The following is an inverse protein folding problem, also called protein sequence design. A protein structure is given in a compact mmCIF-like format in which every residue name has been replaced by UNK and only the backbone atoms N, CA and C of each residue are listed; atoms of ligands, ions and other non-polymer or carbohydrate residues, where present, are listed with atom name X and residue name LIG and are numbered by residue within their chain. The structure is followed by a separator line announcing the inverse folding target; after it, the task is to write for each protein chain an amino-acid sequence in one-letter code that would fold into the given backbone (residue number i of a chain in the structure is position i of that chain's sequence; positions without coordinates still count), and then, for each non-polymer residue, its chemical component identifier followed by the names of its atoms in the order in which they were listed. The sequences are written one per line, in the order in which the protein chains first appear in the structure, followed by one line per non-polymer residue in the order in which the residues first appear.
data_IF_097789229892
#
_entry.id   IF_097789229892
#
_cell.length_a   1.000
_cell.length_b   1.000
_cell.length_c   1.000
_cell.angle_alpha   90.00
_cell.angle_beta   90.00
_cell.angle_gamma   90.00
#
_symmetry.space_group_name_H-M   'P 1'
#
loop_
_entity.id
_entity.type
_entity.pdbx_description
1 polymer ?
#
# COMPACT_ATOMS: atom_id res chain seq x y z
N UNK A 1 2.20 31.83 22.73
CA UNK A 1 1.22 30.54 22.43
C UNK A 1 1.71 30.51 20.34
N UNK A 2 2.78 29.68 19.98
CA UNK A 2 3.41 29.56 18.67
C UNK A 2 1.97 28.62 18.27
N UNK A 3 1.67 29.09 17.07
CA UNK A 3 0.97 28.76 16.26
C UNK A 3 1.45 26.94 15.57
N UNK A 4 0.22 26.08 15.49
CA UNK A 4 0.40 24.79 15.41
C UNK A 4 0.72 25.29 13.69
N UNK A 5 1.85 24.59 13.24
CA UNK A 5 2.01 24.43 11.50
C UNK A 5 1.53 23.65 11.14
N UNK A 6 0.15 23.59 10.65
CA UNK A 6 -0.11 22.70 9.86
C UNK A 6 0.58 21.93 8.71
N UNK A 7 1.23 20.82 8.95
CA UNK A 7 2.01 20.32 7.40
C UNK A 7 0.94 19.89 6.27
N UNK A 8 1.24 20.76 5.88
CA UNK A 8 0.71 21.26 4.15
C UNK A 8 1.69 21.02 3.56
N UNK A 9 2.04 19.53 3.31
CA UNK A 9 2.78 19.47 1.89
C UNK A 9 2.29 19.37 0.52
N UNK A 10 2.45 20.09 -0.20
CA UNK A 10 1.92 20.26 -1.59
C UNK A 10 2.40 19.31 -2.04
N UNK A 11 1.56 17.85 -2.87
CA UNK A 11 1.77 16.66 -3.75
C UNK A 11 2.94 17.48 -4.76
N UNK A 12 4.50 16.77 -4.13
CA UNK A 12 5.49 17.25 -5.45
C UNK A 12 6.23 16.44 -6.05
N UNK A 13 5.21 15.05 -6.22
CA UNK A 13 5.60 13.80 -7.06
C UNK A 13 4.49 13.77 -7.64
N UNK A 14 5.26 13.65 -9.66
CA UNK A 14 4.48 13.34 -10.41
C UNK A 14 3.81 12.03 -10.92
N UNK A 15 5.03 10.88 -9.92
CA UNK A 15 4.18 9.59 -10.46
C UNK A 15 4.58 8.84 -8.77
N UNK A 16 4.09 7.91 -8.96
CA UNK A 16 4.21 6.99 -7.26
C UNK A 16 3.60 5.29 -7.47
N UNK A 17 4.29 4.60 -6.74
CA UNK A 17 3.88 2.99 -6.52
C UNK A 17 2.47 3.54 -5.49
N UNK A 18 1.65 2.64 -5.76
CA UNK A 18 0.43 2.84 -4.93
C UNK A 18 0.55 1.53 -3.73
N UNK A 19 0.69 1.68 -2.53
CA UNK A 19 0.60 0.17 -1.75
C UNK A 19 -0.97 -0.47 -1.89
N UNK A 20 -1.11 -1.74 -0.86
CA UNK A 20 -2.00 -2.13 -1.67
C UNK A 20 -3.69 -1.66 -0.67
N UNK A 21 -3.27 -1.25 0.56
CA UNK A 21 -3.81 0.23 1.57
C UNK A 21 -4.69 0.95 0.70
N UNK A 22 -4.24 1.58 -0.36
CA UNK A 22 -4.72 2.89 -1.21
C UNK A 22 -5.56 2.44 -2.25
N UNK A 23 -5.29 1.26 -2.74
CA UNK A 23 -5.95 0.62 -3.52
C UNK A 23 -7.36 0.15 -3.09
N UNK A 24 -7.21 -0.67 -2.09
CA UNK A 24 -8.56 -1.00 -1.25
C UNK A 24 -9.53 -0.27 -0.56
N UNK A 25 -8.76 1.33 -0.39
CA UNK A 25 -9.36 2.94 0.34
C UNK A 25 -9.29 3.59 -0.71
N UNK A 26 -9.20 3.42 -1.96
CA UNK A 26 -9.10 5.02 -3.55
C UNK A 26 -10.25 5.29 -3.10
N UNK A 27 -11.80 4.88 -2.79
CA UNK A 27 -12.65 5.26 -3.43
C UNK A 27 -12.43 6.54 -2.40
N UNK A 28 -12.18 6.66 -0.87
CA UNK A 28 -12.21 6.88 0.14
C UNK A 28 -11.11 7.71 0.19
N UNK A 29 -10.12 8.00 -0.48
CA UNK A 29 -8.91 8.77 -0.50
C UNK A 29 -8.94 9.77 -0.99
N UNK A 30 -8.43 11.18 -0.32
CA UNK A 30 -8.48 12.22 -1.28
C UNK A 30 -7.68 12.20 -2.37
N UNK A 31 -8.04 12.36 -3.59
CA UNK A 31 -7.40 12.24 -4.91
C UNK A 31 -6.25 13.87 -4.91
N UNK A 32 -6.47 14.43 -4.04
CA UNK A 32 -5.42 15.48 -4.09
C UNK A 32 -4.22 14.98 -3.49
N UNK A 33 -4.27 13.74 -2.91
CA UNK A 33 -3.07 13.04 -1.74
C UNK A 33 -2.56 12.23 -2.76
N UNK A 34 -2.57 11.88 -3.64
CA UNK A 34 -2.25 11.17 -4.56
C UNK A 34 -1.46 11.58 -6.02
N UNK A 35 -0.10 10.70 -6.51
CA UNK A 35 0.20 11.10 -7.40
C UNK A 35 -0.58 11.60 -8.68
N UNK A 36 -0.10 12.01 -9.90
CA UNK A 36 -0.76 12.18 -10.62
C UNK A 36 -0.56 10.89 -12.00
N UNK A 37 0.72 10.62 -11.79
CA UNK A 37 0.61 8.80 -12.47
C UNK A 37 0.64 8.34 -11.58
N UNK A 38 -0.13 6.69 -11.28
CA UNK A 38 0.12 5.84 -10.35
C UNK A 38 0.28 4.36 -11.15
N UNK A 39 1.29 3.55 -10.50
CA UNK A 39 1.29 2.67 -10.49
C UNK A 39 1.12 1.77 -9.71
N UNK A 40 1.09 -0.02 -9.65
CA UNK A 40 1.02 -0.84 -8.68
C UNK A 40 2.13 -1.89 -9.14
N UNK A 41 1.97 -2.30 -7.55
CA UNK A 41 3.49 -3.46 -7.81
C UNK A 41 2.41 -5.10 -8.15
N UNK A 42 3.47 -5.65 -8.91
CA UNK A 42 2.89 -7.29 -8.46
C UNK A 42 2.26 -7.77 -7.52
N UNK A 43 2.86 -8.04 -6.09
CA UNK A 43 2.61 -7.85 -4.92
C UNK A 43 1.09 -7.51 -4.62
N UNK A 44 1.26 -6.23 -4.78
CA UNK A 44 -0.26 -5.48 -5.00
C UNK A 44 -1.35 -6.43 -5.13
N UNK A 45 -1.27 -7.24 -6.84
CA UNK A 45 -2.61 -7.20 -7.14
C UNK A 45 -2.10 -8.87 -6.50
N UNK A 46 -1.55 -9.47 -6.26
CA UNK A 46 -1.39 -10.92 -5.69
C UNK A 46 -1.92 -10.75 -4.13
N UNK A 47 -1.93 -9.78 -3.22
CA UNK A 47 -2.82 -9.21 -2.61
C UNK A 47 -4.46 -9.18 -2.44
N UNK A 48 -4.69 -8.45 -3.51
CA UNK A 48 -5.97 -8.02 -3.78
C UNK A 48 -6.43 -9.51 -4.51
N UNK A 49 -5.83 -10.70 -5.61
CA UNK A 49 -6.35 -11.53 -5.91
C UNK A 49 -6.47 -12.86 -4.55
N UNK A 50 -5.47 -12.48 -3.46
CA UNK A 50 -5.92 -13.14 -2.80
C UNK A 50 -7.14 -12.65 -1.83
N UNK A 51 -7.50 -11.55 -1.78
CA UNK A 51 -8.88 -11.18 -0.68
C UNK A 51 -9.70 -11.73 -0.67
N UNK A 52 -10.62 -12.15 -1.93
CA UNK A 52 -11.96 -12.68 -2.31
C UNK A 52 -11.86 -14.27 -1.14
N UNK A 53 -10.69 -14.82 -1.62
CA UNK A 53 -10.51 -16.38 -0.89
C UNK A 53 -10.66 -16.00 0.48
N UNK A 54 -9.88 -14.81 0.97
CA UNK A 54 -9.91 -14.97 2.47
C UNK A 54 -11.24 -14.73 3.50
N UNK A 55 -12.29 -14.51 2.82
CA UNK A 55 -13.35 -14.01 3.16
C UNK A 55 -14.21 -15.32 3.79
N UNK A 56 -14.41 -14.95 5.43
CA UNK A 56 -15.17 -15.87 5.98
C UNK A 56 -16.26 -15.66 6.19
N UNK A 57 -16.82 -16.89 6.44
CA UNK A 57 -17.92 -17.25 6.28
C UNK A 57 -18.69 -16.64 7.52
N UNK A 58 -20.23 -16.28 7.50
CA UNK A 58 -21.18 -15.53 7.97
C UNK A 58 -21.64 -16.23 9.88
N UNK A 59 -21.09 -17.39 9.65
CA UNK A 59 -21.19 -18.55 10.64
C UNK A 59 -19.98 -18.63 11.83
N UNK A 60 -18.54 -17.98 11.14
CA UNK A 60 -17.26 -17.85 12.20
C UNK A 60 -17.09 -16.58 12.45
N UNK A 61 -17.77 -15.63 12.18
CA UNK A 61 -17.19 -13.90 12.12
C UNK A 61 -18.93 -13.11 12.57
N UNK A 62 -19.17 -11.89 12.57
CA UNK A 62 -19.83 -10.96 12.71
C UNK A 62 -19.97 -9.57 12.06
N UNK A 63 -18.77 -9.45 11.91
CA UNK A 63 -18.10 -8.08 11.19
C UNK A 63 -18.48 -7.46 10.01
N UNK A 64 -18.77 -8.66 8.82
CA UNK A 64 -19.05 -8.04 7.99
C UNK A 64 -19.99 -8.90 7.33
N UNK A 65 -20.71 -9.19 5.99
CA UNK A 65 -21.64 -9.84 5.50
C UNK A 65 -20.22 -10.53 4.27
N UNK A 66 -20.43 -11.75 4.41
CA UNK A 66 -19.59 -13.07 3.57
C UNK A 66 -19.46 -12.30 2.07
N UNK A 67 -20.93 -12.24 1.46
CA UNK A 67 -21.44 -12.10 0.31
C UNK A 67 -20.60 -10.57 -0.42
N UNK A 68 -21.28 -9.87 0.45
CA UNK A 68 -21.04 -8.24 0.17
C UNK A 68 -19.52 -8.22 0.32
N UNK A 69 -18.99 -8.63 1.10
CA UNK A 69 -17.25 -8.15 1.37
C UNK A 69 -16.89 -8.97 0.19
N UNK A 70 -17.04 -10.22 -0.40
CA UNK A 70 -16.18 -10.65 -1.18
C UNK A 70 -17.06 -9.78 -3.01
N UNK A 71 -17.77 -9.80 -2.76
CA UNK A 71 -18.41 -8.65 -4.00
C UNK A 71 -17.73 -7.75 -3.33
N UNK A 72 -17.07 -6.76 -3.08
CA UNK A 72 -16.37 -5.86 -2.64
C UNK A 72 -15.20 -6.03 -3.03
N UNK A 73 -14.35 -7.07 -2.46
CA UNK A 73 -13.03 -7.29 -2.85
C UNK A 73 -12.48 -7.83 -4.48
N UNK A 74 -13.79 -8.10 -4.96
CA UNK A 74 -13.86 -8.56 -6.13
C UNK A 74 -13.70 -7.43 -6.99
N UNK A 75 -14.37 -6.55 -6.53
CA UNK A 75 -14.70 -4.82 -7.59
C UNK A 75 -13.20 -4.66 -7.66
N UNK A 76 -12.52 -4.51 -6.44
CA UNK A 76 -11.40 -4.04 -6.22
C UNK A 76 -10.57 -4.47 -7.02
N UNK A 77 -10.18 -5.63 -7.20
CA UNK A 77 -9.44 -6.88 -7.83
C UNK A 77 -9.50 -6.19 -9.54
N UNK A 78 -10.62 -6.57 -9.45
CA UNK A 78 -11.07 -5.89 -11.39
C UNK A 78 -10.78 -4.91 -11.86
N UNK A 79 -11.27 -4.25 -11.49
CA UNK A 79 -10.71 -2.30 -11.50
C UNK A 79 -8.77 -2.64 -11.82
N UNK A 80 -8.51 -3.03 -10.56
CA UNK A 80 -7.17 -2.94 -10.38
C UNK A 80 -6.49 -3.59 -11.44
N UNK A 81 -7.32 -4.72 -12.40
CA UNK A 81 -6.73 -5.73 -13.88
C UNK A 81 -6.73 -4.75 -15.02
N UNK A 82 -8.13 -3.75 -14.48
CA UNK A 82 -8.36 -3.23 -15.66
C UNK A 82 -7.65 -2.25 -16.16
N UNK A 83 -7.21 -1.54 -14.67
CA UNK A 83 -6.66 -0.09 -14.91
C UNK A 83 -4.74 0.05 -14.99
N UNK A 84 -4.36 -1.16 -14.13
CA UNK A 84 -2.81 -1.37 -14.45
C UNK A 84 -2.15 -2.59 -15.49
N UNK A 85 -0.91 -2.30 -15.56
CA UNK A 85 0.29 -3.26 -15.83
C UNK A 85 1.15 -3.35 -14.35
N UNK A 86 1.11 -4.07 -13.33
CA UNK A 86 1.74 -4.26 -12.30
C UNK A 86 3.47 -4.21 -12.26
N UNK A 87 3.84 -3.89 -11.83
CA UNK A 87 5.36 -3.95 -11.69
C UNK A 87 5.84 -5.00 -11.42
N UNK A 88 6.52 -6.00 -12.59
CA UNK A 88 7.17 -7.12 -11.54
C UNK A 88 8.03 -7.23 -10.24
N UNK A 89 7.80 -8.52 -9.58
CA UNK A 89 9.17 -8.23 -9.03
C UNK A 89 10.66 -9.00 -9.21
N UNK A 90 11.34 -8.34 -9.89
CA UNK A 90 12.36 -8.83 -10.85
C UNK A 90 13.71 -8.67 -10.17
N UNK A 91 14.68 -8.64 -10.94
CA UNK A 91 15.83 -8.93 -10.34
C UNK A 91 16.26 -7.93 -9.89
N UNK A 92 15.97 -6.68 -9.82
CA UNK A 92 16.54 -5.15 -9.49
C UNK A 92 16.28 -5.11 -8.15
N UNK A 93 14.66 -5.34 -7.91
CA UNK A 93 14.03 -5.22 -6.99
C UNK A 93 14.41 -6.30 -6.11
N UNK A 94 14.80 -7.75 -6.30
CA UNK A 94 15.19 -8.34 -5.28
C UNK A 94 16.53 -8.48 -4.78
N UNK A 95 17.56 -7.76 -5.44
CA UNK A 95 18.59 -7.46 -4.95
C UNK A 95 18.69 -6.69 -4.07
N UNK A 96 17.95 -5.08 -4.36
CA UNK A 96 17.06 -4.22 -3.41
C UNK A 96 16.50 -4.42 -2.01
N UNK A 97 15.62 -6.17 -2.28
CA UNK A 97 15.12 -6.50 -0.98
C UNK A 97 16.33 -6.81 0.08
N UNK A 98 17.25 -7.05 -0.12
CA UNK A 98 18.59 -7.52 0.35
C UNK A 98 18.89 -6.41 1.59
N UNK A 99 18.79 -4.90 0.63
CA UNK A 99 19.37 -4.03 1.45
C UNK A 99 18.06 -3.32 2.81
N UNK A 100 16.75 -3.46 1.90
CA UNK A 100 15.38 -3.06 2.86
C UNK A 100 15.48 -3.65 4.11
N UNK A 101 15.54 -5.29 4.08
CA UNK A 101 15.51 -6.16 4.82
C UNK A 101 16.58 -6.11 5.98
N UNK A 102 18.18 -5.44 5.65
CA UNK A 102 18.96 -5.44 6.43
C UNK A 102 18.53 -3.78 7.04
N UNK A 103 18.33 -2.44 6.51
CA UNK A 103 17.41 -1.45 7.32
C UNK A 103 16.66 -1.60 8.40
N UNK A 104 15.87 -2.24 8.02
CA UNK A 104 14.77 -2.85 8.86
C UNK A 104 15.15 -3.65 10.07
N UNK A 105 15.95 -4.55 10.15
CA UNK A 105 17.10 -5.28 11.07
C UNK A 105 17.79 -4.37 11.89
N UNK A 106 18.31 -2.91 11.01
CA UNK A 106 18.91 -2.38 12.05
C UNK A 106 18.42 -1.38 12.36
N UNK A 107 16.80 -0.99 12.15
CA UNK A 107 15.81 -0.50 12.78
C UNK A 107 15.63 -1.00 14.20
N UNK A 108 16.10 -2.74 14.11
CA UNK A 108 15.15 -3.37 15.63
C UNK A 108 14.35 -4.17 15.26
N UNK A 109 13.67 -4.49 13.86
CA UNK A 109 12.25 -4.44 13.54
C UNK A 109 12.62 -6.10 12.63
N UNK A 110 11.43 -7.03 12.85
CA UNK A 110 11.43 -8.32 12.14
C UNK A 110 11.27 -8.16 10.67
N UNK A 111 12.12 -8.35 9.44
CA UNK A 111 11.73 -8.70 8.37
C UNK A 111 10.07 -10.02 7.61
N UNK A 112 10.29 -10.55 8.97
CA UNK A 112 9.69 -11.55 7.96
C UNK A 112 7.97 -11.65 8.80
N UNK A 113 7.67 -10.81 9.33
CA UNK A 113 6.00 -10.41 9.64
C UNK A 113 5.81 -9.30 8.61
N UNK A 114 6.40 -8.99 7.41
CA UNK A 114 6.13 -8.19 7.06
C UNK A 114 6.60 -8.11 5.07
N UNK A 115 6.64 -9.51 5.19
CA UNK A 115 7.22 -9.40 3.89
C UNK A 115 6.90 -9.09 2.43
N UNK A 116 5.49 -9.40 2.21
CA UNK A 116 4.93 -8.58 1.21
C UNK A 116 5.00 -7.04 1.05
N UNK A 117 5.45 -6.41 1.91
CA UNK A 117 5.23 -4.64 2.46
C UNK A 117 6.64 -4.44 1.97
N UNK A 118 8.13 -5.50 2.25
CA UNK A 118 9.64 -5.31 2.25
C UNK A 118 9.49 -5.57 0.78
N UNK A 119 8.87 -6.39 0.12
CA UNK A 119 8.96 -6.25 -1.54
C UNK A 119 8.04 -5.53 -2.38
N UNK A 120 7.06 -4.58 -1.73
CA UNK A 120 6.37 -3.62 -2.67
C UNK A 120 7.61 -2.55 -2.08
N UNK A 121 8.54 -2.42 -1.18
CA UNK A 121 9.58 -1.51 -1.01
C UNK A 121 10.44 -1.63 -1.43
N UNK A 122 10.56 -2.56 -1.88
CA UNK A 122 11.90 -2.91 -3.13
C UNK A 122 11.88 -2.74 -4.41
N UNK A 123 10.16 -2.64 -4.81
CA UNK A 123 9.95 -2.54 -6.31
C UNK A 123 10.17 -0.64 -6.23
N UNK A 124 9.28 -0.30 -5.18
CA UNK A 124 9.46 1.25 -5.51
C UNK A 124 10.61 1.71 -5.50
N UNK A 125 11.85 1.21 -4.70
CA UNK A 125 12.87 1.48 -4.94
C UNK A 125 13.71 1.23 -5.90
N UNK A 126 13.45 -0.20 -6.25
CA UNK A 126 14.06 -0.10 -7.40
C UNK A 126 14.13 0.53 -8.89
N UNK A 127 12.43 0.94 -8.98
CA UNK A 127 12.02 2.00 -10.15
C UNK A 127 12.05 3.37 -9.60
N UNK A 128 12.84 3.84 -8.50
CA UNK A 128 12.88 4.95 -7.96
C UNK A 128 11.90 6.21 -7.94
N UNK A 129 10.31 4.94 -7.51
CA UNK A 129 8.86 5.52 -7.15
C UNK A 129 8.69 5.78 -5.70
N UNK A 130 8.34 7.36 -5.20
CA UNK A 130 8.06 7.34 -4.05
C UNK A 130 6.63 6.52 -4.13
N UNK A 131 6.43 5.42 -2.58
CA UNK A 131 5.35 4.35 -2.48
C UNK A 131 4.64 5.45 -1.43
N UNK A 132 3.07 6.03 -1.69
CA UNK A 132 1.68 6.07 -0.92
C UNK A 132 1.47 4.91 -0.24
N UNK A 133 1.13 5.18 0.89
CA UNK A 133 0.32 4.33 1.71
C UNK A 133 -0.89 4.91 2.95
N UNK A 134 -1.41 4.22 3.49
CA UNK A 134 -1.93 4.79 4.45
C UNK A 134 -1.25 4.45 5.98
N UNK A 135 -0.41 3.31 5.90
CA UNK A 135 0.25 2.87 6.60
C UNK A 135 1.58 3.36 6.97
N UNK A 136 1.88 4.13 7.33
CA UNK A 136 4.11 5.33 6.88
C UNK A 136 4.45 4.21 7.96
N UNK A 137 3.81 3.98 8.97
CA UNK A 137 4.56 3.38 10.46
C UNK A 137 5.31 1.77 9.61
N UNK A 138 4.70 1.07 8.84
CA UNK A 138 4.82 -0.05 8.49
C UNK A 138 6.25 0.02 7.59
N UNK A 139 7.00 1.33 6.97
CA UNK A 139 8.24 1.45 6.22
C UNK A 139 9.26 2.06 6.92
N UNK A 140 9.12 2.57 8.19
CA UNK A 140 10.34 3.18 9.47
C UNK A 140 11.24 2.62 9.95
N UNK A 141 12.23 3.54 9.24
CA UNK A 141 13.84 2.66 9.14
C UNK A 141 14.28 2.41 7.48
N UNK A 142 13.47 2.88 6.75
CA UNK A 142 13.50 2.99 5.17
C UNK A 142 14.23 4.58 4.27
N UNK A 143 13.88 5.00 5.18
CA UNK A 143 13.69 5.90 4.54
C UNK A 143 15.24 6.80 4.06
N UNK A 144 16.40 6.06 4.22
CA UNK A 144 17.67 6.54 3.47
C UNK A 144 17.53 5.63 2.20
N UNK A 145 16.49 4.72 1.80
CA UNK A 145 17.07 4.36 0.69
C UNK A 145 15.13 4.36 -0.08
N UNK A 146 13.96 4.79 0.76
CA UNK A 146 12.46 4.66 -0.29
C UNK A 146 11.58 6.09 0.57
N UNK A 147 11.76 6.87 -0.45
CA UNK A 147 10.29 8.23 -0.26
C UNK A 147 9.03 7.55 0.49
N UNK A 148 8.48 7.62 1.54
CA UNK A 148 7.42 6.82 1.71
C UNK A 148 6.93 8.26 2.28
N UNK A 149 5.51 8.28 1.06
CA UNK A 149 4.40 9.50 1.43
C UNK A 149 3.27 9.30 2.21
N UNK A 150 3.01 9.94 3.33
CA UNK A 150 1.50 9.55 3.66
C UNK A 150 0.24 9.92 3.23
N UNK A 151 -0.33 9.12 3.07
CA UNK A 151 -1.77 9.46 2.72
C UNK A 151 -2.96 8.92 3.57
N UNK A 152 -4.08 9.95 4.14
CA UNK A 152 -4.69 10.35 4.92
C UNK A 152 -5.44 8.60 4.83
N UNK A 153 -5.47 8.02 5.93
CA UNK A 153 -6.44 7.00 5.94
C UNK A 153 -8.15 7.34 6.20
N UNK A 154 -9.11 7.25 5.31
CA UNK A 154 -10.11 7.53 5.41
C UNK A 154 -10.87 6.91 6.50
N UNK A 155 -11.57 7.64 6.90
CA UNK A 155 -12.82 7.34 8.08
C UNK A 155 -13.97 6.23 7.56
N UNK A 156 -13.58 5.34 7.06
CA UNK A 156 -14.79 4.24 6.53
C UNK A 156 -15.80 4.03 7.92
N UNK A 157 -16.69 4.71 7.68
CA UNK A 157 -17.62 4.37 7.62
C UNK A 157 -18.40 3.15 7.17
N UNK A 158 -18.20 2.09 8.21
CA UNK A 158 -18.77 0.73 7.87
C UNK A 158 -20.25 1.10 7.76
N UNK A 159 -21.09 0.99 6.65
CA UNK A 159 -22.20 1.24 6.29
C UNK A 159 -23.17 0.52 7.41
N UNK A 160 -23.84 0.77 8.47
CA UNK A 160 -24.38 0.65 9.76
C UNK A 160 -25.77 -0.33 9.10
#
# INVERSE_FOLDING_TARGET
MPAERSAEAPLTHMQGLLDTNIMILRKWVDPDELPAEVAISAITLAELSAGPHEVRRNEEQSDYDEYAERARRLDVLQRAESEFDPIPFGVEAARTYGRVCAAVIASGRKPRRRVADLMIAAIATAEGLPLFTTNPDDFKGLDDLLTVVPVTRPKVLHDR
#
